data_IF_785491184216
#
_entry.id   IF_785491184216
#
_cell.length_a   1.000
_cell.length_b   1.000
_cell.length_c   1.000
_cell.angle_alpha   90.00
_cell.angle_beta   90.00
_cell.angle_gamma   90.00
#
_symmetry.space_group_name_H-M   'P 1'
#
loop_
_entity.id
_entity.type
_entity.pdbx_description
1 polymer ?
#
# COMPACT_ATOMS: atom_id res chain seq x y z
N UNK A 1 -1.19 9.30 -8.73
CA UNK A 1 -2.14 8.17 -8.17
C UNK A 1 -3.35 9.12 -7.60
N UNK A 2 -4.03 8.78 -7.61
CA UNK A 2 -5.84 8.80 -7.27
C UNK A 2 -6.30 8.44 -6.64
N UNK A 3 -6.87 8.79 -5.91
CA UNK A 3 -8.22 8.20 -4.80
C UNK A 3 -9.24 7.86 -5.40
N UNK A 4 -9.13 6.83 -5.44
CA UNK A 4 -10.40 5.65 -5.98
C UNK A 4 -12.13 6.21 -5.59
N UNK A 5 -12.33 6.79 -4.20
CA UNK A 5 -13.36 7.41 -4.04
C UNK A 5 -13.36 8.72 -4.36
N UNK A 6 -13.13 9.65 -4.54
CA UNK A 6 -13.20 10.95 -5.01
C UNK A 6 -12.44 11.52 -6.08
N UNK A 7 -11.44 10.80 -6.72
CA UNK A 7 -10.54 11.09 -7.78
C UNK A 7 -10.29 12.15 -8.13
N UNK A 8 -9.26 12.62 -6.35
CA UNK A 8 -7.97 13.80 -6.57
C UNK A 8 -7.15 12.71 -6.13
N UNK A 9 -5.98 13.75 -6.39
CA UNK A 9 -4.78 13.33 -6.56
C UNK A 9 -4.30 13.11 -4.99
N UNK A 10 -3.38 11.86 -4.83
CA UNK A 10 -2.88 11.19 -3.61
C UNK A 10 -1.24 12.65 -3.45
N UNK A 11 -1.20 12.58 -1.82
CA UNK A 11 0.29 13.28 -1.41
C UNK A 11 0.32 12.29 -0.22
N UNK A 12 1.64 11.94 -0.80
CA UNK A 12 1.90 10.77 0.27
C UNK A 12 0.73 9.70 0.99
N UNK A 13 0.80 9.21 -0.09
CA UNK A 13 -0.42 8.39 -0.07
C UNK A 13 -1.81 8.52 0.70
N UNK A 14 -2.11 9.88 1.01
CA UNK A 14 -3.26 10.27 1.82
C UNK A 14 -4.32 11.25 0.53
N UNK A 15 -5.21 11.21 0.69
CA UNK A 15 -6.04 11.70 0.00
C UNK A 15 -7.08 13.11 1.06
N UNK A 16 -6.83 13.91 0.28
CA UNK A 16 -6.95 15.07 1.33
C UNK A 16 -7.82 15.77 0.83
N UNK A 17 -8.87 15.42 0.22
CA UNK A 17 -10.59 15.42 -0.40
C UNK A 17 -11.56 14.90 0.56
N UNK A 18 -11.11 13.48 0.53
CA UNK A 18 -11.98 12.62 1.51
C UNK A 18 -11.74 11.49 2.68
N UNK A 19 -10.19 11.92 3.42
CA UNK A 19 -9.47 11.57 4.04
C UNK A 19 -9.08 9.99 4.23
N UNK A 20 -9.40 8.99 2.75
CA UNK A 20 -9.00 8.44 2.84
C UNK A 20 -7.06 7.96 2.95
N UNK A 21 -6.65 7.15 3.70
CA UNK A 21 -5.34 6.75 3.76
C UNK A 21 -5.42 5.51 2.93
N UNK A 22 -3.94 5.01 1.79
CA UNK A 22 -3.71 4.34 1.16
C UNK A 22 -2.30 3.36 1.73
N UNK A 23 -2.30 1.92 1.77
CA UNK A 23 -1.41 1.33 2.64
C UNK A 23 -1.00 0.16 1.66
N UNK A 24 0.09 -0.40 1.20
CA UNK A 24 0.32 -1.35 0.24
C UNK A 24 0.13 -2.81 1.14
N UNK A 25 -0.58 -3.51 0.49
CA UNK A 25 -1.42 -5.16 0.70
C UNK A 25 -0.56 -5.85 -0.15
N UNK A 26 -0.08 -7.13 0.24
CA UNK A 26 0.31 -8.22 -0.35
C UNK A 26 -0.89 -8.63 -1.56
N UNK A 27 -0.84 -8.99 -3.04
CA UNK A 27 -2.25 -9.56 -3.45
C UNK A 27 -2.55 -10.92 -3.09
N UNK A 28 -1.20 -11.66 -2.57
CA UNK A 28 -1.17 -13.35 -2.28
C UNK A 28 -1.59 -13.84 -1.19
N UNK A 29 -1.84 -12.45 0.02
CA UNK A 29 -2.41 -13.14 1.56
C UNK A 29 -3.40 -11.84 1.86
N UNK A 30 -3.41 -10.71 1.30
CA UNK A 30 -3.78 -9.25 1.49
C UNK A 30 -3.20 -8.79 3.05
N UNK A 31 -1.76 -9.51 3.47
CA UNK A 31 -1.42 -8.72 4.19
C UNK A 31 -0.58 -7.23 4.23
N UNK A 32 -1.13 -6.48 5.41
CA UNK A 32 -0.84 -4.96 5.22
C UNK A 32 0.00 -4.24 6.27
N UNK A 33 0.54 -5.03 7.14
CA UNK A 33 0.84 -4.40 8.63
C UNK A 33 2.05 -4.38 8.66
N UNK A 34 2.48 -6.33 8.16
CA UNK A 34 3.90 -6.62 8.07
C UNK A 34 5.06 -6.70 6.90
N UNK A 35 4.77 -5.52 5.89
CA UNK A 35 5.80 -5.58 4.92
C UNK A 35 6.59 -5.33 5.56
N UNK A 36 7.81 -6.08 4.93
CA UNK A 36 9.19 -5.52 5.46
C UNK A 36 10.04 -5.14 3.54
N UNK A 37 10.78 -3.91 4.39
CA UNK A 37 11.57 -3.00 3.04
C UNK A 37 12.81 -3.93 2.94
N UNK A 38 12.92 -4.18 1.92
CA UNK A 38 14.27 -5.00 1.31
C UNK A 38 14.75 -4.32 0.35
N UNK A 39 16.11 -4.23 0.67
CA UNK A 39 17.10 -2.97 -0.34
C UNK A 39 17.38 -4.38 -1.61
N UNK A 40 17.23 -3.31 -2.56
CA UNK A 40 17.28 -4.54 -3.89
C UNK A 40 18.14 -3.58 -4.80
N UNK A 41 19.23 -2.52 -3.78
CA UNK A 41 20.20 -1.71 -4.69
C UNK A 41 19.83 -0.75 -5.49
N UNK A 42 20.17 0.02 -6.58
CA UNK A 42 19.32 1.44 -6.45
C UNK A 42 17.78 1.61 -6.32
N UNK A 43 16.90 0.43 -6.66
CA UNK A 43 15.60 0.86 -5.77
C UNK A 43 15.42 -0.14 -4.24
N UNK A 44 14.33 0.63 -3.34
CA UNK A 44 14.07 -0.34 -2.23
C UNK A 44 12.61 -1.21 -2.74
N UNK A 45 12.32 -2.16 -2.18
CA UNK A 45 11.09 -3.11 -2.59
C UNK A 45 10.90 -3.87 -1.34
N UNK A 46 9.47 -4.21 -1.46
CA UNK A 46 8.53 -4.51 -0.52
C UNK A 46 8.85 -6.44 -0.39
N UNK A 47 8.33 -6.61 1.27
CA UNK A 47 8.63 -8.38 0.60
C UNK A 47 7.29 -8.63 1.75
N UNK A 48 6.59 -9.52 1.39
CA UNK A 48 5.47 -10.39 2.49
C UNK A 48 6.02 -11.26 3.53
N UNK A 49 6.37 -10.98 4.24
CA UNK A 49 7.34 -12.32 5.10
C UNK A 49 6.25 -13.53 5.26
N UNK A 50 4.86 -13.17 5.05
CA UNK A 50 3.90 -14.63 5.06
C UNK A 50 3.69 -15.50 4.25
N UNK A 51 3.97 -14.52 3.27
CA UNK A 51 3.57 -15.55 1.94
C UNK A 51 5.25 -15.44 1.16
N UNK A 52 6.18 -14.98 1.11
CA UNK A 52 7.90 -14.62 0.67
C UNK A 52 7.58 -13.78 -0.41
N UNK A 53 5.97 -13.24 -0.96
CA UNK A 53 6.35 -12.16 -2.07
C UNK A 53 7.25 -11.01 -2.03
N UNK A 54 7.40 -10.93 -3.11
CA UNK A 54 8.81 -10.05 -3.16
C UNK A 54 8.55 -9.06 -4.52
N UNK A 55 7.23 -9.58 -5.00
CA UNK A 55 6.64 -8.94 -6.06
C UNK A 55 5.87 -7.46 -6.16
N UNK A 56 5.08 -7.15 -6.82
CA UNK A 56 4.31 -5.84 -6.52
C UNK A 56 3.16 -5.89 -5.13
N UNK A 57 3.23 -4.63 -4.93
CA UNK A 57 2.46 -4.63 -4.00
C UNK A 57 0.79 -3.92 -4.57
N UNK A 58 -0.66 -4.17 -3.78
CA UNK A 58 -0.94 -3.44 -4.08
C UNK A 58 -1.56 -2.29 -3.02
N UNK A 59 -1.97 -1.06 -3.87
CA UNK A 59 -2.36 -0.08 -2.49
C UNK A 59 -3.73 0.04 -1.96
N UNK A 60 -3.93 -0.11 -1.49
CA UNK A 60 -5.83 -0.74 -1.08
C UNK A 60 -6.10 0.63 0.39
N UNK A 61 -6.91 1.31 -0.06
CA UNK A 61 -7.88 2.07 1.16
C UNK A 61 -7.63 1.86 2.48
N UNK A 62 -7.35 2.06 3.85
CA UNK A 62 -7.74 1.59 4.77
C UNK A 62 -8.94 2.39 4.99
N UNK A 63 -10.14 1.73 4.78
CA UNK A 63 -10.90 1.75 5.68
C UNK A 63 -10.76 1.71 7.03
N UNK A 64 -11.27 2.89 7.91
CA UNK A 64 -11.61 3.28 9.01
C UNK A 64 -12.31 2.17 9.71
N UNK A 65 -12.17 0.71 10.20
CA UNK A 65 -13.09 0.20 10.53
C UNK A 65 -13.58 0.70 11.93
N UNK A 66 -14.56 1.39 11.80
CA UNK A 66 -15.56 2.15 12.96
C UNK A 66 -15.68 1.35 13.87
#
# INVERSE_FOLDING_TARGET
>A
MHCVRCGSPLVESHCLSCGAVYVAACPLCGNREELEEIDLGPASGLRCPRCDNTGDFLMVALDEDR
#
